data_IF_261162744213
#
_entry.id   IF_261162744213
#
_cell.length_a   1.000
_cell.length_b   1.000
_cell.length_c   1.000
_cell.angle_alpha   90.00
_cell.angle_beta   90.00
_cell.angle_gamma   90.00
#
_symmetry.space_group_name_H-M   'P 1'
#
loop_
_entity.id
_entity.type
_entity.pdbx_description
1 polymer ?
#
# COMPACT_ATOMS: atom_id res chain seq x y z
N UNK A 1 -1.07 -3.01 12.02
CA UNK A 1 0.01 -2.64 12.62
C UNK A 1 0.92 -1.38 12.52
N UNK A 2 1.81 -0.80 13.61
CA UNK A 2 2.26 0.75 13.14
C UNK A 2 3.49 0.46 12.74
N UNK A 3 4.10 0.88 11.44
CA UNK A 3 4.97 0.25 11.05
C UNK A 3 5.34 1.69 9.84
N UNK A 4 7.06 2.12 9.60
CA UNK A 4 7.33 2.84 8.80
C UNK A 4 7.66 2.37 7.02
N UNK A 5 6.52 3.14 6.86
CA UNK A 5 6.02 2.51 5.00
C UNK A 5 7.00 3.46 4.12
N UNK A 6 8.35 4.04 4.43
CA UNK A 6 8.66 4.64 3.52
C UNK A 6 8.85 4.31 1.98
N UNK A 7 9.24 2.69 1.87
CA UNK A 7 9.14 1.85 0.64
C UNK A 7 7.61 2.18 -0.15
N UNK A 8 6.74 2.88 0.71
CA UNK A 8 5.43 2.59 -0.06
C UNK A 8 5.15 4.40 -0.57
N UNK A 9 6.14 5.50 -0.48
CA UNK A 9 5.99 6.73 -0.17
C UNK A 9 6.46 6.56 -2.05
N UNK A 10 5.98 8.03 -2.61
CA UNK A 10 6.53 8.73 -3.62
C UNK A 10 7.90 9.62 -3.24
N UNK A 11 9.03 9.65 -3.93
CA UNK A 11 10.01 10.31 -4.10
C UNK A 11 10.16 11.03 -4.07
N UNK A 12 10.78 12.18 -3.25
CA UNK A 12 10.61 14.09 -3.11
C UNK A 12 9.47 14.12 -2.53
N UNK A 13 8.66 13.41 -1.83
CA UNK A 13 7.89 13.87 -0.84
C UNK A 13 8.12 14.34 0.30
N UNK A 14 8.08 15.95 1.09
CA UNK A 14 8.52 16.70 1.85
C UNK A 14 7.57 16.05 2.70
N UNK A 15 7.53 15.37 4.56
CA UNK A 15 7.01 14.82 5.20
C UNK A 15 7.74 14.05 6.30
N UNK A 16 7.87 15.03 7.22
CA UNK A 16 9.18 14.84 8.85
C UNK A 16 8.44 12.86 9.08
N UNK A 17 7.57 12.50 8.70
CA UNK A 17 7.67 11.00 9.39
C UNK A 17 6.62 9.77 8.61
N UNK A 18 7.50 9.20 8.09
CA UNK A 18 6.90 7.90 7.59
C UNK A 18 6.04 6.56 8.38
N UNK A 19 5.84 6.64 9.46
CA UNK A 19 5.30 6.32 10.53
C UNK A 19 3.54 6.00 10.12
N UNK A 20 2.94 4.94 9.03
CA UNK A 20 1.69 4.65 9.80
C UNK A 20 1.04 3.23 10.36
N UNK A 21 -0.06 3.61 10.66
CA UNK A 21 -1.04 2.59 11.57
C UNK A 21 -2.01 1.94 10.48
N UNK A 22 -2.17 0.83 9.92
CA UNK A 22 -2.98 -0.09 9.56
C UNK A 22 -3.76 -0.82 10.32
N UNK A 23 -5.00 -0.62 10.34
CA UNK A 23 -6.03 -1.76 10.75
C UNK A 23 -6.46 -2.52 10.01
N UNK A 24 -6.41 -2.59 9.41
CA UNK A 24 -7.33 -3.48 8.08
C UNK A 24 -6.40 -3.72 6.79
N UNK A 25 -6.01 -4.82 5.67
CA UNK A 25 -5.42 -4.95 4.54
C UNK A 25 -6.51 -6.10 4.52
N UNK A 26 -7.14 -5.93 3.21
CA UNK A 26 -7.97 -7.02 2.99
C UNK A 26 -7.84 -6.93 1.18
N UNK A 27 -7.87 -8.58 0.38
CA UNK A 27 -7.79 -8.50 -1.04
C UNK A 27 -8.74 -9.54 -0.65
N UNK A 28 -10.35 -9.05 -2.28
CA UNK A 28 -11.49 -10.08 -2.16
C UNK A 28 -11.53 -9.99 -3.63
N UNK A 29 -12.22 -10.62 -4.21
CA UNK A 29 -12.71 -11.09 -5.40
C UNK A 29 -14.34 -10.67 -5.74
N UNK A 30 -15.06 -9.69 -6.56
CA UNK A 30 -16.24 -9.44 -6.52
C UNK A 30 -16.57 -9.63 -7.96
N UNK A 31 -17.42 -10.75 -8.88
CA UNK A 31 -17.33 -11.05 -9.86
C UNK A 31 -15.91 -11.06 -10.68
N UNK A 32 -15.84 -10.04 -11.29
CA UNK A 32 -14.69 -9.96 -12.30
C UNK A 32 -13.24 -9.02 -11.63
N UNK A 33 -13.49 -8.26 -10.61
CA UNK A 33 -12.80 -7.23 -9.97
C UNK A 33 -12.28 -8.21 -9.03
N UNK A 34 -11.37 -7.16 -8.81
CA UNK A 34 -10.46 -7.72 -7.30
C UNK A 34 -10.18 -5.94 -6.72
N UNK A 35 -10.61 -6.27 -5.53
CA UNK A 35 -10.72 -4.99 -4.63
C UNK A 35 -9.63 -5.74 -3.24
N UNK A 36 -9.10 -3.99 -3.67
CA UNK A 36 -7.76 -4.44 -2.30
C UNK A 36 -8.28 -2.81 -1.03
N UNK A 37 -8.55 -3.05 -0.22
CA UNK A 37 -8.95 -2.76 0.98
C UNK A 37 -8.17 -2.50 2.03
N UNK A 38 -7.78 -0.85 2.34
CA UNK A 38 -6.63 -0.79 3.32
C UNK A 38 -7.67 0.16 3.96
N UNK A 39 -7.83 -0.22 5.81
CA UNK A 39 -7.94 0.89 6.43
C UNK A 39 -6.68 1.36 7.45
N UNK A 40 -7.04 2.57 7.42
CA UNK A 40 -5.42 2.70 8.53
C UNK A 40 -5.74 4.43 8.96
N UNK A 41 -4.77 5.02 9.95
CA UNK A 41 -4.91 6.47 10.32
C UNK A 41 -4.74 7.58 9.80
N UNK A 42 -3.99 7.15 8.98
CA UNK A 42 -3.88 7.66 7.13
C UNK A 42 -3.07 7.24 6.55
N UNK A 43 -2.54 8.27 5.05
CA UNK A 43 -1.93 7.30 4.29
C UNK A 43 -0.58 8.59 3.92
N UNK A 44 0.48 7.98 3.25
CA UNK A 44 1.49 8.70 2.77
C UNK A 44 0.87 9.02 1.40
N UNK A 45 1.87 9.99 0.84
CA UNK A 45 1.21 10.27 -0.84
C UNK A 45 1.76 8.87 -1.73
N UNK A 46 0.79 8.31 -2.36
CA UNK A 46 0.42 7.26 -3.27
C UNK A 46 0.74 5.92 -2.58
N UNK A 47 0.49 5.71 -1.40
CA UNK A 47 0.45 5.29 -0.80
C UNK A 47 -0.36 3.55 -0.60
N UNK A 48 -1.38 3.98 -1.14
CA UNK A 48 -2.17 2.72 -1.17
C UNK A 48 -2.83 2.80 -2.63
N UNK A 49 -2.03 3.07 -3.38
CA UNK A 49 -1.66 2.87 -5.11
C UNK A 49 -0.18 1.74 -4.90
N UNK A 50 0.74 2.35 -4.08
CA UNK A 50 2.13 1.43 -4.51
C UNK A 50 1.88 0.26 -3.73
N UNK A 51 0.97 0.26 -2.32
CA UNK A 51 0.82 -1.19 -1.49
C UNK A 51 0.06 -2.11 -2.77
N UNK A 52 -1.03 -1.37 -3.66
CA UNK A 52 -1.67 -2.63 -4.22
C UNK A 52 -1.15 -2.60 -5.55
N UNK A 53 -0.36 -1.77 -6.20
CA UNK A 53 0.77 -1.91 -6.93
C UNK A 53 1.43 -3.43 -6.22
N UNK A 54 2.37 -3.14 -5.57
CA UNK A 54 3.56 -4.88 -5.10
C UNK A 54 2.08 -5.81 -4.66
N UNK A 55 1.10 -6.48 -4.40
CA UNK A 55 0.24 -6.84 -4.25
C UNK A 55 -0.49 -7.17 -5.12
N UNK A 56 -0.38 -6.49 -6.39
CA UNK A 56 -1.04 -7.02 -7.89
C UNK A 56 0.51 -7.97 -8.65
N UNK A 57 1.33 -7.75 -8.05
CA UNK A 57 2.95 -8.12 -8.64
C UNK A 57 3.09 -9.29 -7.47
N UNK A 58 2.58 -9.24 -5.98
CA UNK A 58 2.34 -10.73 -5.98
C UNK A 58 1.64 -11.74 -6.19
N UNK A 59 0.43 -10.81 -6.63
CA UNK A 59 -0.51 -12.13 -7.09
C UNK A 59 -0.51 -12.31 -8.56
N UNK A 60 0.52 -12.02 -9.12
CA UNK A 60 0.59 -12.55 -10.59
C UNK A 60 2.55 -13.13 -10.48
N UNK A 61 2.70 -13.69 -9.08
CA UNK A 61 4.14 -14.58 -9.15
C UNK A 61 5.25 -13.56 -9.26
N UNK A 62 5.07 -12.53 -9.59
CA UNK A 62 6.75 -11.50 -9.73
C UNK A 62 7.12 -11.22 -9.08
N UNK A 63 6.29 -10.90 -7.56
CA UNK A 63 7.20 -11.02 -5.77
C UNK A 63 6.76 -11.70 -5.26
N UNK A 64 7.37 -12.71 -4.70
CA UNK A 64 7.39 -13.82 -3.42
C UNK A 64 6.83 -13.20 -2.21
N UNK A 65 5.08 -13.87 -1.92
CA UNK A 65 4.32 -12.81 -0.81
C UNK A 65 5.23 -12.66 0.66
N UNK A 66 6.46 -13.61 0.79
CA UNK A 66 7.19 -13.77 1.83
C UNK A 66 8.36 -12.71 2.01
N UNK A 67 8.31 -12.06 0.50
CA UNK A 67 9.13 -10.56 0.45
C UNK A 67 8.54 -9.31 1.24
N UNK A 68 7.29 -9.24 1.64
CA UNK A 68 6.89 -8.17 1.80
C UNK A 68 7.44 -7.56 2.96
N UNK A 69 7.27 -7.96 3.95
CA UNK A 69 8.25 -7.83 4.93
C UNK A 69 9.56 -7.55 5.07
N UNK A 70 10.26 -7.91 3.84
CA UNK A 70 11.84 -7.33 3.68
C UNK A 70 11.75 -6.15 2.84
N UNK A 71 10.85 -5.78 1.71
CA UNK A 71 10.19 -4.80 1.45
C UNK A 71 10.21 -3.68 2.44
N UNK A 72 9.00 -3.38 3.36
CA UNK A 72 8.52 -2.93 4.42
C UNK A 72 10.07 -2.14 4.72
N UNK A 73 11.24 -3.20 5.61
CA UNK A 73 12.26 -3.08 5.97
C UNK A 73 13.12 -2.15 5.13
N UNK A 74 13.67 -2.72 3.79
CA UNK A 74 14.33 -2.17 3.30
C UNK A 74 14.26 -0.55 3.14
N UNK A 75 13.09 -0.40 3.21
CA UNK A 75 12.71 1.45 3.02
C UNK A 75 12.75 1.86 1.98
N UNK A 76 12.85 1.16 0.75
CA UNK A 76 13.22 1.54 -0.28
C UNK A 76 11.90 1.44 -1.34
N UNK A 77 11.79 2.39 -2.32
CA UNK A 77 10.56 2.68 -3.16
C UNK A 77 11.08 1.51 -4.18
N UNK A 78 12.35 1.14 -4.66
CA UNK A 78 12.54 0.28 -6.36
C UNK A 78 12.44 -0.82 -5.74
N UNK A 79 12.05 -1.31 -4.55
CA UNK A 79 12.26 -3.05 -4.31
C UNK A 79 10.29 -3.01 -3.98
N UNK A 80 9.53 -1.50 -4.32
CA UNK A 80 8.40 -1.96 -3.97
C UNK A 80 7.35 -1.99 -5.44
N UNK A 81 6.19 -2.48 -5.84
CA UNK A 81 5.87 -2.55 -7.33
C UNK A 81 5.28 -1.39 -7.58
N UNK A 82 4.95 -1.00 -8.94
CA UNK A 82 4.62 0.03 -9.62
C UNK A 82 3.17 0.74 -8.67
N UNK A 83 3.21 2.09 -9.15
CA UNK A 83 2.29 3.00 -8.58
C UNK A 83 1.08 2.25 -10.09
N UNK A 84 -0.26 1.81 -8.94
CA UNK A 84 -1.19 1.74 -9.77
C UNK A 84 -1.98 3.03 -10.26
N UNK A 85 -2.41 2.85 -11.67
CA UNK A 85 -3.27 4.29 -12.09
C UNK A 85 -4.21 4.56 -10.80
N UNK A 86 -4.79 6.04 -10.92
CA UNK A 86 -5.51 6.56 -9.71
C UNK A 86 -6.70 6.42 -10.12
N UNK A 87 -7.29 6.06 -11.26
CA UNK A 87 -9.04 6.02 -11.30
C UNK A 87 -9.56 4.91 -10.83
N UNK A 88 -9.13 4.09 -10.46
CA UNK A 88 -9.22 3.09 -9.43
C UNK A 88 -9.08 2.86 -8.44
N UNK A 89 -8.69 4.02 -7.22
CA UNK A 89 -8.49 4.37 -6.00
C UNK A 89 -9.83 5.36 -5.48
N UNK A 90 -10.37 5.03 -4.91
CA UNK A 90 -11.70 5.86 -4.05
C UNK A 90 -11.75 5.72 -2.32
N UNK A 91 -11.90 7.10 -1.85
CA UNK A 91 -12.14 6.82 -0.09
C UNK A 91 -13.89 6.27 0.01
N UNK A 92 -13.29 5.53 0.96
CA UNK A 92 -14.79 4.54 1.02
C UNK A 92 -15.58 5.07 2.72
N UNK A 93 -14.43 5.14 3.58
CA UNK A 93 -15.42 5.76 4.53
C UNK A 93 -14.13 6.78 5.74
N UNK A 94 -14.56 8.09 6.52
CA UNK A 94 -13.49 8.60 7.43
C UNK A 94 -14.69 7.80 8.74
N UNK A 95 -13.99 8.24 9.59
CA UNK A 95 -14.65 7.41 11.23
C UNK A 95 -14.30 8.65 11.76
N UNK A 96 -15.16 9.64 12.86
CA UNK A 96 -15.18 10.72 13.67
C UNK A 96 -15.44 9.69 14.79
N UNK A 97 -14.72 10.34 16.30
CA UNK A 97 -15.49 9.79 17.44
C UNK A 97 -16.44 11.33 17.61
#
# INVERSE_FOLDING_TARGET
RRTRFKAFKSSGTSGKNSVRTIYKAEVRKEGDNIIIELTGNGFLYNMVRIISGTLLDVGLGKIKPEKIPEIIESKDRQRAGRTLPAHGLYLVQVVYN
#
